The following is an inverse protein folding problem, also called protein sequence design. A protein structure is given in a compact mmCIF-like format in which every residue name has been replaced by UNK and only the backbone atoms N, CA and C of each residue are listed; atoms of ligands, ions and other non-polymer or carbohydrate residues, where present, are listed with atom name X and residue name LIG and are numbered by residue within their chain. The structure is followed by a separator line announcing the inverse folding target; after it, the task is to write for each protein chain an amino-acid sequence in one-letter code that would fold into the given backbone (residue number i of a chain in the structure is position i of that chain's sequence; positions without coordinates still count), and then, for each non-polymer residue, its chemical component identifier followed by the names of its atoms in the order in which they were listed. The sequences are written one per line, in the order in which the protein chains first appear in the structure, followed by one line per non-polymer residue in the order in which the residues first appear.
data_IF_144690745569
#
_entry.id   IF_144690745569
#
_cell.length_a   1.000
_cell.length_b   1.000
_cell.length_c   1.000
_cell.angle_alpha   90.00
_cell.angle_beta   90.00
_cell.angle_gamma   90.00
#
_symmetry.space_group_name_H-M   'P 1'
#
loop_
_entity.id
_entity.type
_entity.pdbx_description
1 polymer ?
#
# COMPACT_ATOMS: atom_id res chain seq x y z
N UNK A 1 -3.75 15.32 8.20
CA UNK A 1 -2.51 15.66 7.24
C UNK A 1 -1.66 14.39 7.50
N UNK A 2 -1.29 13.82 6.37
CA UNK A 2 -0.67 12.84 6.33
C UNK A 2 1.02 12.98 6.73
N UNK A 3 1.71 12.69 7.55
CA UNK A 3 3.11 12.45 7.88
C UNK A 3 3.85 12.15 6.75
N UNK A 4 4.66 12.10 6.73
CA UNK A 4 5.81 11.69 5.65
C UNK A 4 5.95 10.46 6.32
N UNK A 5 6.73 10.35 7.63
CA UNK A 5 6.39 8.41 8.20
C UNK A 5 5.87 7.32 7.68
N UNK A 6 4.47 8.01 7.54
CA UNK A 6 3.22 7.10 7.04
C UNK A 6 3.68 6.84 5.33
N UNK A 7 3.83 7.82 4.83
CA UNK A 7 3.76 7.66 3.46
C UNK A 7 4.98 6.55 3.21
N UNK A 8 6.44 7.04 3.92
CA UNK A 8 7.40 5.71 3.91
C UNK A 8 7.04 4.71 4.51
N UNK A 9 6.26 4.56 5.22
CA UNK A 9 5.81 3.33 5.99
C UNK A 9 4.98 2.65 5.10
N UNK A 10 3.86 2.87 3.99
CA UNK A 10 3.28 2.75 3.08
C UNK A 10 4.17 2.29 2.03
N UNK A 11 4.99 3.36 1.31
CA UNK A 11 5.90 2.36 0.36
C UNK A 11 6.74 1.44 0.81
N UNK A 12 7.39 1.13 1.82
CA UNK A 12 7.93 -0.06 2.35
C UNK A 12 7.53 -1.20 2.69
N UNK A 13 5.97 -0.73 3.17
CA UNK A 13 4.61 -1.99 3.33
C UNK A 13 4.63 -3.01 1.51
N UNK A 14 4.24 -1.41 0.75
CA UNK A 14 4.11 -2.19 -0.67
C UNK A 14 5.31 -3.19 -1.59
N UNK A 15 6.49 -2.96 -0.87
CA UNK A 15 7.56 -3.54 -1.51
C UNK A 15 7.66 -4.99 -0.55
N UNK A 16 7.04 -4.78 0.77
CA UNK A 16 7.17 -6.02 1.43
C UNK A 16 6.09 -7.25 0.79
N UNK A 17 5.15 -6.37 0.30
CA UNK A 17 4.28 -7.44 -0.52
C UNK A 17 4.78 -8.04 -1.85
N UNK A 18 4.28 -9.34 -1.53
CA UNK A 18 4.63 -9.71 -3.58
C UNK A 18 4.13 -9.07 -4.35
N UNK A 19 4.49 -8.66 -5.77
CA UNK A 19 3.72 -8.11 -6.41
C UNK A 19 2.39 -8.78 -6.69
N UNK A 20 2.44 -10.03 -7.17
CA UNK A 20 1.77 -11.35 -7.46
C UNK A 20 0.41 -10.99 -6.46
N UNK A 21 0.19 -10.73 -4.90
CA UNK A 21 -0.39 -10.58 -4.30
C UNK A 21 -1.11 -9.34 -4.59
N UNK A 22 -0.44 -7.84 -4.59
CA UNK A 22 -0.97 -6.82 -4.90
C UNK A 22 -1.67 -6.87 -6.21
N UNK A 23 -1.62 -7.53 -7.79
CA UNK A 23 -2.25 -7.43 -8.30
C UNK A 23 -3.57 -8.41 -8.16
N UNK A 24 -3.98 -9.52 -7.40
CA UNK A 24 -4.88 -10.06 -7.44
C UNK A 24 -5.92 -9.54 -6.53
N UNK A 25 -5.31 -8.74 -5.36
CA UNK A 25 -6.14 -7.80 -5.12
C UNK A 25 -6.95 -6.67 -5.41
N UNK A 26 -8.60 -6.73 -4.95
CA UNK A 26 -9.47 -5.85 -5.61
C UNK A 26 -8.90 -4.54 -4.85
N UNK A 27 -8.90 -3.26 -5.07
CA UNK A 27 -9.17 -2.02 -5.08
C UNK A 27 -8.88 -1.72 -3.76
N UNK A 28 -10.47 -2.62 -3.11
CA UNK A 28 -10.13 -2.29 -1.14
C UNK A 28 -9.73 -2.93 -0.54
N UNK A 29 -9.59 -4.61 -0.69
CA UNK A 29 -8.50 -5.24 0.15
C UNK A 29 -6.67 -5.12 -0.27
N UNK A 30 -6.78 -4.25 -1.28
CA UNK A 30 -5.42 -3.28 -0.86
C UNK A 30 -4.88 -2.41 -0.24
N UNK A 31 -6.63 -1.69 -0.13
CA UNK A 31 -6.55 -0.32 0.96
C UNK A 31 -5.98 -1.16 2.13
N UNK A 32 -7.21 -2.24 2.54
CA UNK A 32 -7.49 -2.75 3.66
C UNK A 32 -6.46 -3.22 4.02
N UNK A 33 -5.28 -3.87 3.35
CA UNK A 33 -4.14 -5.04 3.57
C UNK A 33 -2.82 -4.07 3.84
N UNK A 34 -2.95 -2.99 3.05
CA UNK A 34 -1.54 -2.01 3.75
C UNK A 34 -2.05 -1.17 4.58
N UNK A 35 -3.30 -0.84 5.40
CA UNK A 35 -3.67 0.02 6.19
C UNK A 35 -3.15 -1.09 7.71
N UNK A 36 -3.82 -2.65 7.74
CA UNK A 36 -3.73 -2.94 8.26
C UNK A 36 -2.07 -3.84 9.00
N UNK A 37 -1.54 -3.55 7.75
CA UNK A 37 -0.04 -3.93 7.99
C UNK A 37 0.65 -2.82 8.60
N UNK A 38 -0.05 -1.14 8.25
CA UNK A 38 0.51 0.06 8.71
C UNK A 38 0.30 0.09 10.36
N UNK A 39 -1.15 -0.52 10.59
CA UNK A 39 -1.19 -0.43 11.82
C UNK A 39 -0.64 -1.72 13.01
N UNK A 40 -0.65 -2.58 12.13
CA UNK A 40 0.54 -3.63 12.85
C UNK A 40 1.74 -3.22 13.19
N UNK A 41 2.28 -2.28 12.70
CA UNK A 41 3.67 -1.40 13.59
C UNK A 41 3.37 -0.41 13.98
N UNK A 42 2.30 0.43 13.82
CA UNK A 42 1.66 1.64 14.82
C UNK A 42 0.25 2.00 14.67
N UNK A 43 -0.19 1.94 15.78
CA UNK A 43 -1.39 2.23 15.84
C UNK A 43 -1.70 3.88 15.29
N UNK A 44 -2.68 3.54 14.13
CA UNK A 44 -3.09 4.62 13.80
C UNK A 44 -4.28 5.11 14.32
N UNK A 45 -4.81 6.88 14.23
CA UNK A 45 -6.03 7.36 14.94
C UNK A 45 -7.20 7.09 14.05
N UNK A 46 -8.45 7.07 13.86
CA UNK A 46 -9.00 6.99 13.03
C UNK A 46 -9.26 7.96 11.82
N UNK A 47 -8.30 9.10 11.96
CA UNK A 47 -8.66 10.22 11.02
C UNK A 47 -7.03 9.91 10.13
N UNK A 48 -6.02 8.92 10.71
CA UNK A 48 -4.77 8.61 9.86
C UNK A 48 -5.36 7.55 8.95
N UNK A 49 -5.91 6.75 9.39
CA UNK A 49 -6.40 5.50 8.82
C UNK A 49 -7.33 6.12 7.68
N UNK A 50 -8.08 7.52 7.61
CA UNK A 50 -8.89 7.97 6.58
C UNK A 50 -8.03 8.56 6.14
N UNK A 51 -7.26 9.49 6.48
CA UNK A 51 -6.28 9.98 5.38
C UNK A 51 -5.59 8.97 4.49
N UNK A 52 -5.01 8.43 5.05
CA UNK A 52 -4.00 7.34 4.48
C UNK A 52 -5.44 6.46 3.40
N UNK A 53 -5.94 5.83 3.82
CA UNK A 53 -7.16 5.28 3.00
C UNK A 53 -7.27 5.95 1.36
N UNK A 54 -7.75 7.30 1.51
CA UNK A 54 -7.91 8.26 0.71
C UNK A 54 -6.53 8.55 -0.27
N UNK A 55 -5.20 8.46 0.46
CA UNK A 55 -3.99 8.71 -0.11
C UNK A 55 -4.00 7.15 -1.13
N UNK A 56 -4.02 6.13 -0.52
CA UNK A 56 -4.07 4.40 -1.41
C UNK A 56 -4.81 4.59 -2.52
N UNK A 57 -6.15 5.04 -2.19
CA UNK A 57 -7.24 5.01 -3.57
C UNK A 57 -6.55 5.82 -4.47
N UNK A 58 -6.22 7.26 -4.54
CA UNK A 58 -5.98 8.17 -4.93
C UNK A 58 -4.53 7.32 -6.12
N UNK A 59 -3.67 6.40 -5.24
CA UNK A 59 -2.53 5.90 -5.85
C UNK A 59 -2.39 4.56 -5.96
N UNK A 60 -3.03 3.70 -6.05
CA UNK A 60 -3.70 2.23 -6.22
C UNK A 60 -3.28 2.18 -7.79
N UNK A 61 -3.66 2.91 -9.21
CA UNK A 61 -2.90 2.49 -10.37
C UNK A 61 -1.27 2.83 -9.97
N UNK A 62 -1.16 3.50 -9.61
CA UNK A 62 0.83 3.53 -9.26
C UNK A 62 0.83 2.43 -8.68
N UNK A 63 0.50 1.71 -7.57
CA UNK A 63 1.03 0.65 -6.45
C UNK A 63 0.99 -0.55 -7.38
N UNK A 64 0.00 -0.36 -8.70
CA UNK A 64 -0.28 -1.85 -9.59
C UNK A 64 1.10 -1.96 -9.93
N UNK A 65 1.28 -0.31 -11.16
CA UNK A 65 2.00 -0.77 -12.10
C UNK A 65 3.89 -0.46 -11.53
N UNK A 66 3.70 -0.37 -10.23
CA UNK A 66 4.85 -0.70 -9.53
C UNK A 66 4.89 -2.29 -9.18
N UNK A 67 4.00 -2.37 -8.50
CA UNK A 67 4.02 -4.14 -8.71
C UNK A 67 3.92 -4.99 -9.85
N UNK A 68 3.28 -4.18 -10.99
CA UNK A 68 3.25 -5.13 -12.56
C UNK A 68 4.97 -5.12 -13.19
N UNK A 69 5.42 -3.74 -12.74
CA UNK A 69 7.22 -3.59 -13.26
C UNK A 69 8.52 -4.89 -12.52
N UNK A 70 7.89 -4.73 -11.02
CA UNK A 70 8.50 -5.90 -10.41
C UNK A 70 8.41 -7.51 -10.74
N UNK A 71 7.25 -7.32 -10.77
CA UNK A 71 6.85 -8.96 -11.20
C UNK A 71 7.75 -9.28 -12.98
N UNK A 72 7.57 -8.49 -13.57
CA UNK A 72 7.97 -8.85 -14.79
C UNK A 72 9.54 -8.45 -14.65
N UNK A 73 10.18 -7.80 -13.80
CA UNK A 73 12.02 -7.65 -13.42
C UNK A 73 12.31 -9.26 -12.47
N UNK A 74 11.19 -9.67 -12.04
CA UNK A 74 11.91 -10.78 -11.02
C UNK A 74 11.62 -12.66 -12.25
N UNK A 75 11.04 -11.68 -13.43
CA UNK A 75 10.77 -13.23 -14.79
C UNK A 75 11.99 -13.23 -15.51
N UNK A 76 12.49 -12.52 -15.35
CA UNK A 76 14.06 -12.03 -16.46
C UNK A 76 15.26 -12.74 -15.37
#
# INVERSE_FOLDING_TARGET
MLHPILIKQLWSATEQIHAHSLLHLSKRELIESLINRIQRRKSLTGQETKDLASYIEQRIALIRDLAQSRLDEQLI
#
